data_IF_184322750936
#
_entry.id   IF_184322750936
#
_cell.length_a   1.000
_cell.length_b   1.000
_cell.length_c   1.000
_cell.angle_alpha   90.00
_cell.angle_beta   90.00
_cell.angle_gamma   90.00
#
_symmetry.space_group_name_H-M   'P 1'
#
loop_
_entity.id
_entity.type
_entity.pdbx_description
1 polymer ?
#
# COMPACT_ATOMS: atom_id res chain seq x y z
N UNK A 1 -8.07 4.25 5.24
CA UNK A 1 -6.89 3.21 5.50
C UNK A 1 -6.76 3.14 4.00
N UNK A 2 -5.04 3.64 4.05
CA UNK A 2 -4.54 3.37 2.71
C UNK A 2 -4.50 1.69 1.69
N UNK A 3 -4.42 0.69 2.53
CA UNK A 3 -4.68 -0.57 2.08
C UNK A 3 -5.70 -0.96 0.92
N UNK A 4 -7.08 -0.24 1.44
CA UNK A 4 -8.65 -0.25 0.88
C UNK A 4 -8.64 0.33 -0.51
N UNK A 5 -7.46 1.15 -0.51
CA UNK A 5 -7.23 2.31 -1.63
C UNK A 5 -6.28 1.68 -2.78
N UNK A 6 -6.12 0.43 -2.45
CA UNK A 6 -4.82 -0.09 -3.53
C UNK A 6 -3.69 0.45 -3.48
N UNK A 7 -3.23 1.69 -3.21
CA UNK A 7 -2.14 2.39 -3.23
C UNK A 7 -0.94 1.37 -2.91
N UNK A 8 -0.71 0.04 -2.48
CA UNK A 8 0.09 -0.50 -2.00
C UNK A 8 -0.27 -2.01 -2.40
N UNK A 9 0.42 -2.80 -2.61
CA UNK A 9 0.37 -4.01 -3.23
C UNK A 9 2.23 -4.92 -2.39
N UNK A 10 1.42 -6.42 -1.91
CA UNK A 10 2.77 -7.31 -2.05
C UNK A 10 2.62 -8.49 -2.85
N UNK A 11 3.72 -8.44 -3.42
CA UNK A 11 4.19 -9.89 -4.36
C UNK A 11 5.06 -10.44 -3.33
N UNK A 12 4.35 -12.13 -3.59
CA UNK A 12 4.77 -13.07 -2.47
C UNK A 12 5.75 -13.30 -3.19
N UNK A 13 6.97 -13.99 -3.01
CA UNK A 13 8.55 -14.33 -3.18
C UNK A 13 8.28 -16.02 -3.15
N UNK A 14 8.76 -16.02 -1.55
CA UNK A 14 8.99 -17.29 -1.06
C UNK A 14 8.39 -17.48 0.52
N UNK A 15 7.59 -18.59 0.20
CA UNK A 15 7.60 -19.27 1.93
C UNK A 15 9.00 -19.87 2.38
N UNK A 16 9.19 -19.77 3.24
CA UNK A 16 11.11 -20.19 4.40
C UNK A 16 10.15 -21.73 4.70
N UNK A 17 10.92 -22.51 4.55
CA UNK A 17 10.90 -24.04 5.56
C UNK A 17 10.03 -23.69 6.69
N UNK A 18 10.59 -22.97 7.49
CA UNK A 18 10.48 -22.67 9.07
C UNK A 18 9.09 -22.22 8.92
N UNK A 19 8.19 -21.90 7.80
CA UNK A 19 7.12 -21.60 7.89
C UNK A 19 6.80 -19.87 8.82
N UNK A 20 7.82 -19.73 9.09
CA UNK A 20 7.46 -18.54 10.11
C UNK A 20 8.18 -16.84 9.11
N UNK A 21 8.62 -17.19 8.01
CA UNK A 21 9.26 -16.21 7.57
C UNK A 21 8.51 -16.27 6.06
N UNK A 22 8.04 -15.52 5.32
CA UNK A 22 7.51 -15.32 4.12
C UNK A 22 8.01 -14.05 3.55
N UNK A 23 8.63 -14.02 2.28
CA UNK A 23 9.55 -12.67 1.88
C UNK A 23 8.46 -13.08 0.70
N UNK A 24 8.30 -11.04 0.90
CA UNK A 24 7.19 -10.28 -0.52
C UNK A 24 7.99 -9.10 -0.95
N UNK A 25 7.63 -8.92 -2.16
CA UNK A 25 8.34 -7.88 -3.02
C UNK A 25 7.50 -6.45 -2.73
N UNK A 26 7.33 -5.23 -2.18
CA UNK A 26 6.32 -4.66 -2.29
C UNK A 26 6.83 -3.32 -3.35
N UNK A 27 5.35 -2.72 -3.51
CA UNK A 27 5.23 -2.13 -4.71
C UNK A 27 4.25 -1.21 -4.55
N UNK A 28 4.26 0.11 -4.51
CA UNK A 28 3.57 1.14 -5.16
C UNK A 28 2.97 1.15 -6.27
N UNK A 29 1.52 1.58 -6.42
CA UNK A 29 0.55 1.24 -7.40
C UNK A 29 0.40 2.80 -8.17
N UNK A 30 0.63 2.94 -9.48
CA UNK A 30 0.57 3.98 -10.38
C UNK A 30 -0.91 4.25 -10.05
N UNK A 31 -1.55 5.63 -10.08
CA UNK A 31 -3.00 5.63 -9.52
C UNK A 31 -3.17 6.73 -11.14
N UNK A 32 -4.47 5.95 -11.74
CA UNK A 32 -5.06 6.11 -13.00
C UNK A 32 -6.11 7.32 -12.33
N UNK A 33 -5.97 8.66 -12.85
CA UNK A 33 -7.53 9.82 -13.34
C UNK A 33 -8.03 9.36 -14.39
N UNK A 34 -8.45 8.24 -14.39
CA UNK A 34 -9.04 8.50 -15.72
C UNK A 34 -10.53 8.12 -16.02
N UNK A 35 -11.49 8.47 -16.49
CA UNK A 35 -12.85 8.11 -16.33
C UNK A 35 -12.78 6.63 -18.28
N UNK A 36 -12.02 7.15 -19.02
CA UNK A 36 -11.62 6.09 -19.52
C UNK A 36 -9.76 5.74 -20.46
N UNK A 37 -10.04 4.56 -20.46
CA UNK A 37 -8.42 4.75 -20.63
C UNK A 37 -8.10 3.97 -22.18
N UNK A 38 -7.46 4.53 -23.32
CA UNK A 38 -7.25 3.19 -24.72
C UNK A 38 -6.58 2.34 -24.67
N UNK A 39 -7.22 1.12 -25.15
CA UNK A 39 -7.30 -0.28 -24.62
C UNK A 39 -5.45 -0.35 -24.84
N UNK A 40 -5.33 0.47 -26.03
CA UNK A 40 -3.39 0.15 -26.86
C UNK A 40 -2.70 1.23 -25.72
N UNK A 41 -3.30 1.55 -24.59
CA UNK A 41 -2.09 2.78 -23.64
C UNK A 41 -1.23 1.97 -22.80
N UNK A 42 -0.39 1.87 -22.90
CA UNK A 42 0.75 1.57 -21.75
C UNK A 42 0.59 1.49 -20.69
N UNK A 43 0.43 0.53 -19.30
CA UNK A 43 0.01 1.43 -17.98
C UNK A 43 1.52 1.73 -17.80
N UNK A 44 1.59 2.88 -16.76
CA UNK A 44 1.93 3.21 -15.58
C UNK A 44 3.33 2.53 -14.65
N UNK A 45 4.32 2.25 -15.27
CA UNK A 45 4.95 1.66 -13.98
C UNK A 45 5.38 1.75 -12.95
N UNK A 46 5.09 0.71 -12.05
CA UNK A 46 5.14 0.98 -10.78
C UNK A 46 6.80 0.89 -10.53
N UNK A 47 7.87 0.38 -11.09
CA UNK A 47 8.95 0.39 -11.15
C UNK A 47 9.70 1.74 -10.34
N UNK A 48 10.63 2.14 -9.68
CA UNK A 48 11.01 3.01 -9.02
C UNK A 48 10.11 4.06 -8.53
N UNK A 49 9.00 3.60 -8.09
CA UNK A 49 8.08 4.46 -7.41
C UNK A 49 8.29 4.40 -5.92
N UNK A 50 8.76 5.88 -4.77
CA UNK A 50 9.14 5.64 -4.04
C UNK A 50 8.11 6.41 -2.93
N UNK A 51 7.35 6.44 -3.56
CA UNK A 51 5.87 7.19 -2.39
C UNK A 51 4.62 6.94 -3.08
N UNK A 52 2.99 6.65 -2.94
CA UNK A 52 1.75 6.91 -3.33
C UNK A 52 1.28 8.10 -3.54
N UNK A 53 0.02 8.12 -4.08
CA UNK A 53 -0.62 9.23 -3.99
C UNK A 53 -0.80 10.18 -2.58
N UNK A 54 -0.79 11.91 -3.02
CA UNK A 54 -1.06 12.17 -1.84
C UNK A 54 0.24 12.46 -1.30
N UNK A 55 1.68 11.80 -1.53
CA UNK A 55 2.92 11.91 -1.37
C UNK A 55 2.77 11.14 0.04
N UNK A 56 1.93 9.93 0.19
CA UNK A 56 1.87 9.01 1.11
C UNK A 56 3.83 7.95 0.83
N UNK A 57 3.84 8.34 1.95
CA UNK A 57 5.57 7.53 2.04
C UNK A 57 5.76 6.46 3.25
N UNK A 58 6.06 4.98 2.87
CA UNK A 58 6.09 4.48 4.09
C UNK A 58 7.85 4.79 4.63
N UNK A 59 8.07 4.38 5.75
CA UNK A 59 9.73 4.30 6.33
C UNK A 59 9.96 2.79 6.63
N UNK A 60 10.98 2.13 6.91
CA UNK A 60 11.50 1.13 7.66
C UNK A 60 11.76 2.05 9.02
N UNK A 61 10.73 1.62 10.41
CA UNK A 61 11.09 2.13 11.12
C UNK A 61 12.30 1.84 12.07
N UNK A 62 12.98 1.21 11.72
CA UNK A 62 14.48 0.60 12.28
C UNK A 62 15.45 1.46 11.71
N UNK A 63 15.51 1.66 10.43
CA UNK A 63 16.47 2.31 9.40
C UNK A 63 16.56 3.37 8.94
N UNK A 64 15.16 3.72 9.47
CA UNK A 64 14.53 5.48 9.11
C UNK A 64 14.32 5.32 7.24
N UNK A 65 14.83 4.35 6.67
CA UNK A 65 14.92 4.24 5.43
C UNK A 65 13.49 4.11 4.22
N UNK A 66 13.35 5.18 3.44
CA UNK A 66 12.07 5.17 2.74
C UNK A 66 11.93 3.52 1.90
N UNK A 67 10.78 3.59 1.79
CA UNK A 67 10.90 2.32 1.21
C UNK A 67 10.44 2.29 -0.35
N UNK A 68 10.97 2.23 -1.18
CA UNK A 68 10.52 2.12 -2.55
C UNK A 68 10.10 0.48 -3.06
N UNK A 69 9.18 0.69 -4.14
CA UNK A 69 9.03 -0.46 -4.98
C UNK A 69 10.14 -1.13 -5.59
N UNK A 70 9.69 -2.31 -5.64
CA UNK A 70 10.60 -3.51 -5.34
C UNK A 70 11.40 -3.90 -4.60
N UNK A 71 11.22 -3.24 -3.29
CA UNK A 71 12.03 -3.45 -1.85
C UNK A 71 11.54 -4.72 -1.31
N UNK A 72 12.25 -5.75 -1.04
CA UNK A 72 12.15 -7.06 -0.32
C UNK A 72 11.68 -6.98 0.41
N UNK A 73 10.44 -7.10 1.52
CA UNK A 73 10.23 -7.21 2.87
C UNK A 73 9.98 -8.96 3.51
N UNK A 74 10.66 -8.64 4.65
CA UNK A 74 10.11 -10.16 5.09
C UNK A 74 8.85 -10.07 6.24
N UNK A 75 7.91 -11.04 5.63
CA UNK A 75 6.99 -11.26 6.97
C UNK A 75 6.91 -12.19 7.83
N UNK A 76 7.22 -11.71 9.36
CA UNK A 76 7.77 -12.83 10.18
C UNK A 76 5.65 -12.58 11.38
N UNK A 77 6.10 -14.47 11.41
CA UNK A 77 5.06 -14.28 12.30
C UNK A 77 5.73 -14.66 13.97
N UNK A 78 5.20 -13.85 14.61
CA UNK A 78 5.75 -13.89 16.07
C UNK A 78 5.22 -15.50 16.89
N UNK A 79 3.84 -15.93 16.41
CA UNK A 79 2.92 -16.68 17.33
C UNK A 79 2.09 -17.78 15.67
N UNK A 80 2.71 -18.67 15.69
CA UNK A 80 1.91 -19.59 14.37
C UNK A 80 0.49 -19.76 14.42
N UNK A 81 0.07 -19.89 16.21
CA UNK A 81 -1.18 -20.51 16.47
C UNK A 81 -2.08 -19.51 16.19
N UNK A 82 -2.02 -18.37 17.14
CA UNK A 82 -2.54 -16.79 17.15
C UNK A 82 -2.54 -16.35 16.09
N UNK A 83 -1.60 -16.13 15.29
CA UNK A 83 -1.01 -15.06 14.96
C UNK A 83 -0.25 -15.59 13.44
N UNK A 84 -1.07 -16.38 12.54
CA UNK A 84 0.12 -17.18 11.66
C UNK A 84 0.06 -16.14 10.37
N UNK A 85 1.51 -16.26 9.84
CA UNK A 85 1.54 -15.77 8.41
C UNK A 85 0.49 -15.95 7.37
N UNK A 86 0.07 -14.75 6.40
CA UNK A 86 -1.54 -14.77 5.39
C UNK A 86 -0.56 -16.33 4.54
N UNK A 87 -1.40 -16.82 4.15
CA UNK A 87 -1.29 -17.56 3.11
C UNK A 87 -0.37 -17.28 1.84
N UNK A 88 0.21 -17.94 1.52
CA UNK A 88 0.46 -17.82 -0.09
C UNK A 88 -0.24 -17.56 -1.14
N UNK A 89 -0.84 -18.77 -1.40
CA UNK A 89 -1.73 -18.06 -2.57
C UNK A 89 -2.90 -17.01 -2.26
N UNK A 90 -3.18 -16.80 -1.35
CA UNK A 90 -4.07 -15.89 -0.99
C UNK A 90 -3.60 -14.19 -1.39
N UNK A 91 -2.18 -14.37 -0.71
CA UNK A 91 -1.47 -13.29 -0.83
C UNK A 91 -0.82 -13.23 -2.58
N UNK A 92 -0.81 -14.08 -2.60
CA UNK A 92 -0.76 -14.15 -4.48
C UNK A 92 -2.11 -13.34 -5.53
N UNK A 93 -3.24 -13.51 -5.32
CA UNK A 93 -4.62 -13.43 -5.50
C UNK A 93 -4.37 -12.33 -4.78
N UNK A 94 -4.29 -11.70 -3.80
CA UNK A 94 -4.60 -10.55 -3.52
C UNK A 94 -3.57 -9.48 -4.20
N UNK A 95 -2.22 -9.41 -4.63
CA UNK A 95 -1.28 -9.30 -5.41
C UNK A 95 -1.85 -8.77 -6.69
N UNK A 96 -2.53 -9.67 -7.70
CA UNK A 96 -3.20 -9.53 -8.73
C UNK A 96 -4.68 -8.58 -8.76
N UNK A 97 -5.54 -8.57 -7.13
CA UNK A 97 -6.61 -8.40 -7.29
C UNK A 97 -6.37 -6.42 -7.16
N UNK A 98 -5.33 -6.25 -6.57
CA UNK A 98 -4.59 -5.11 -5.81
C UNK A 98 -4.07 -4.12 -7.32
N UNK A 99 -3.41 -4.91 -8.02
CA UNK A 99 -3.09 -4.28 -9.16
C UNK A 99 -4.27 -3.29 -10.37
N UNK A 100 -5.46 -5.07 -10.56
CA UNK A 100 -6.21 -4.31 -10.91
C UNK A 100 -7.39 -3.81 -10.38
N UNK A 101 -7.42 -3.43 -9.12
CA UNK A 101 -8.18 -2.08 -8.60
C UNK A 101 -7.20 -0.90 -9.12
N UNK A 102 -5.89 -0.74 -8.52
CA UNK A 102 -5.08 0.32 -9.00
C UNK A 102 -5.20 0.81 -10.51
N UNK A 103 -5.41 -0.50 -11.69
CA UNK A 103 -5.22 -0.01 -13.09
C UNK A 103 -6.79 0.43 -13.35
N UNK A 104 -7.91 0.10 -12.57
CA UNK A 104 -9.47 0.21 -13.01
C UNK A 104 -9.53 2.02 -12.76
N UNK A 105 -8.37 2.83 -12.84
CA UNK A 105 -9.10 4.17 -12.07
C UNK A 105 -10.35 4.39 -10.95
N UNK A 106 -10.57 3.43 -10.82
CA UNK A 106 -12.08 4.35 -9.47
C UNK A 106 -10.95 4.77 -8.04
N UNK A 107 -11.71 5.76 -8.55
CA UNK A 107 -11.95 7.20 -8.00
C UNK A 107 -10.94 6.99 -6.28
N UNK A 108 -9.85 7.23 -6.19
CA UNK A 108 -9.30 7.40 -4.73
C UNK A 108 -10.14 8.94 -4.16
N UNK A 109 -11.30 8.30 -3.50
CA UNK A 109 -12.34 9.57 -3.30
C UNK A 109 -11.55 10.56 -3.06
N UNK A 110 -11.57 11.63 -3.36
CA UNK A 110 -10.64 13.30 -2.91
C UNK A 110 -10.44 13.16 -1.52
N UNK A 111 -9.89 13.90 -0.91
CA UNK A 111 -9.03 14.22 -0.29
C UNK A 111 -9.95 15.13 1.03
N UNK A 112 -11.20 14.34 1.35
CA UNK A 112 -11.99 15.00 2.59
C UNK A 112 -11.24 14.71 3.80
N UNK A 113 -10.72 14.96 3.96
CA UNK A 113 -9.85 15.02 5.45
C UNK A 113 -9.74 16.57 5.81
N UNK A 114 -11.22 17.73 5.76
CA UNK A 114 -11.32 18.68 6.44
C UNK A 114 -12.19 18.62 7.58
N UNK A 115 -11.67 18.09 8.04
CA UNK A 115 -12.13 18.00 9.70
C UNK A 115 -11.56 19.17 10.21
N UNK A 116 -12.35 20.42 9.96
CA UNK A 116 -12.23 21.37 10.38
C UNK A 116 -12.99 21.73 11.78
N UNK A 117 -12.37 20.93 12.96
CA UNK A 117 -12.73 21.01 13.94
C UNK A 117 -12.05 22.61 14.60
N UNK A 118 -13.11 23.56 14.49
CA UNK A 118 -12.18 24.64 14.73
C UNK A 118 -13.21 25.11 16.22
N UNK A 119 -13.16 24.73 16.84
CA UNK A 119 -14.50 24.62 18.70
C UNK A 119 -12.86 24.46 19.96
N UNK A 120 -12.47 25.95 20.12
CA UNK A 120 -11.75 25.89 21.59
C UNK A 120 -10.88 27.40 20.92
N UNK A 121 -11.73 28.73 21.32
CA UNK A 121 -11.82 30.02 21.39
C UNK A 121 -11.46 30.29 22.72
N UNK A 122 -9.92 29.84 23.62
CA UNK A 122 -10.14 30.20 24.80
C UNK A 122 -9.98 31.74 25.05
N UNK A 123 -11.06 32.12 25.76
CA UNK A 123 -11.33 33.28 26.18
C UNK A 123 -10.84 33.71 27.30
N UNK A 124 -9.55 34.10 27.01
CA UNK A 124 -8.84 34.11 28.59
C UNK A 124 -8.20 36.19 28.09
N UNK A 125 -8.70 37.54 28.80
CA UNK A 125 -8.52 38.41 28.95
C UNK A 125 -10.10 39.60 27.95
N UNK A 126 -10.38 40.25 29.36
CA UNK A 126 -9.74 41.23 30.03
C UNK A 126 -10.49 41.77 30.89
#
# INVERSE_FOLDING_TARGET
MYWSRALFALKPIKLFGDKKHLGAQSFWQPQYNHSQVAVLHTPTSSEGLDQGTSRVKLFNCETDEKMCSGQIISLEADDLETRPLPSFELLDMQWVLRRLIAMSGAPGYGDDFNHNDDDDARAYGR
#
